data_IF_029305831996
#
_entry.id   IF_029305831996
#
_cell.length_a   1.000
_cell.length_b   1.000
_cell.length_c   1.000
_cell.angle_alpha   90.00
_cell.angle_beta   90.00
_cell.angle_gamma   90.00
#
_symmetry.space_group_name_H-M   'P 1'
#
loop_
_entity.id
_entity.type
_entity.pdbx_description
1 polymer ?
#
# COMPACT_ATOMS: atom_id res chain seq x y z
N UNK A 1 -3.02 3.05 -36.13
CA UNK A 1 -2.81 3.28 -34.33
C UNK A 1 -2.34 2.28 -33.96
N UNK A 2 -1.44 2.88 -33.25
CA UNK A 2 -0.85 1.47 -31.90
C UNK A 2 -1.69 0.86 -31.09
N UNK A 3 -2.28 0.29 -30.87
CA UNK A 3 -3.02 -0.07 -29.59
C UNK A 3 -1.89 -0.33 -28.83
N UNK A 4 -1.23 0.57 -27.90
CA UNK A 4 -1.20 0.19 -26.68
C UNK A 4 -2.11 -0.14 -25.47
N UNK A 5 -1.78 -1.74 -25.78
CA UNK A 5 -2.32 -2.41 -23.96
C UNK A 5 -1.88 -1.74 -23.17
N UNK A 6 -2.42 -0.64 -22.28
CA UNK A 6 -2.24 -0.57 -20.63
C UNK A 6 -1.79 -1.67 -19.83
N UNK A 7 -0.92 -2.06 -19.26
CA UNK A 7 -0.99 -3.03 -18.09
C UNK A 7 -2.02 -2.72 -17.22
N UNK A 8 -2.93 -3.95 -16.82
CA UNK A 8 -3.28 -3.76 -15.24
C UNK A 8 -2.98 -3.10 -14.33
N UNK A 9 -1.45 -3.29 -13.91
CA UNK A 9 -0.52 -2.55 -13.26
C UNK A 9 -0.56 -0.92 -12.99
N UNK A 10 -0.43 -0.25 -14.57
CA UNK A 10 -0.69 0.49 -14.80
C UNK A 10 -1.88 1.17 -14.54
N UNK A 11 -3.31 0.93 -14.97
CA UNK A 11 -4.59 1.13 -14.37
C UNK A 11 -4.86 1.31 -13.06
N UNK A 12 -4.41 0.41 -11.98
CA UNK A 12 -4.58 0.22 -10.68
C UNK A 12 -3.98 1.68 -10.02
N UNK A 13 -2.35 1.88 -10.88
CA UNK A 13 -1.92 3.31 -10.60
C UNK A 13 -2.61 4.39 -10.95
N UNK A 14 -3.32 4.18 -12.24
CA UNK A 14 -4.15 5.40 -12.46
C UNK A 14 -5.15 6.01 -11.51
N UNK A 15 -5.84 5.00 -11.13
CA UNK A 15 -6.53 5.05 -9.74
C UNK A 15 -6.53 5.93 -8.46
N UNK A 16 -5.13 6.44 -8.70
CA UNK A 16 -4.62 7.36 -7.30
C UNK A 16 -4.32 8.77 -7.58
N UNK A 17 -4.87 9.83 -6.86
CA UNK A 17 -4.83 11.08 -7.13
C UNK A 17 -3.35 11.67 -7.18
N UNK A 18 -2.48 11.35 -8.07
CA UNK A 18 -0.81 11.80 -8.02
C UNK A 18 -0.83 13.18 -7.38
N UNK A 19 -2.11 14.43 -7.57
CA UNK A 19 -1.25 15.61 -6.57
C UNK A 19 -1.51 15.86 -5.10
N UNK A 20 -2.70 14.63 -4.52
CA UNK A 20 -2.95 14.42 -3.33
C UNK A 20 -1.47 13.58 -2.70
N UNK A 21 -1.46 12.81 -3.88
CA UNK A 21 -0.18 12.06 -3.06
C UNK A 21 0.88 12.52 -2.90
N UNK A 22 1.42 13.76 -3.78
CA UNK A 22 2.38 14.45 -3.47
C UNK A 22 2.25 15.36 -2.36
N UNK A 23 1.24 16.13 -2.07
CA UNK A 23 0.98 17.00 -0.87
C UNK A 23 1.31 16.12 0.23
N UNK A 24 0.76 15.28 0.45
CA UNK A 24 1.19 14.53 1.56
C UNK A 24 2.35 13.71 1.91
N UNK A 25 3.32 13.42 0.56
CA UNK A 25 4.63 13.75 1.03
C UNK A 25 5.31 14.61 1.40
N UNK A 26 5.22 15.39 0.94
CA UNK A 26 6.08 17.03 1.10
C UNK A 26 5.36 17.30 2.50
N UNK A 27 4.33 17.06 2.87
CA UNK A 27 3.51 17.49 4.07
C UNK A 27 4.69 16.42 5.19
N UNK A 28 4.71 15.08 4.93
CA UNK A 28 5.53 14.39 5.89
C UNK A 28 7.25 14.24 5.35
N UNK A 29 7.82 15.48 4.65
CA UNK A 29 8.92 15.32 4.36
C UNK A 29 9.54 13.94 3.81
N UNK A 30 8.72 13.34 2.79
CA UNK A 30 9.43 12.09 2.29
C UNK A 30 9.99 11.72 1.35
N UNK A 31 10.57 13.11 0.72
CA UNK A 31 11.51 13.39 -0.03
C UNK A 31 12.82 14.09 -0.22
N UNK A 32 12.44 14.29 1.50
CA UNK A 32 13.94 15.55 1.68
C UNK A 32 14.87 15.12 1.72
N UNK A 33 15.34 13.97 1.42
CA UNK A 33 16.61 13.50 1.44
C UNK A 33 16.58 12.31 0.46
N UNK A 34 15.91 12.76 -0.84
CA UNK A 34 16.36 11.63 -2.17
C UNK A 34 17.43 11.72 -2.82
N UNK A 35 17.47 10.84 -2.96
CA UNK A 35 18.96 10.58 -4.33
C UNK A 35 18.54 10.41 -5.48
N UNK A 36 17.67 9.28 -5.90
CA UNK A 36 17.38 8.26 -6.71
C UNK A 36 16.12 7.85 -6.39
N UNK A 37 15.71 7.66 -5.51
CA UNK A 37 14.51 6.90 -4.51
C UNK A 37 13.70 7.43 -4.33
N UNK A 38 12.52 8.07 -5.04
CA UNK A 38 11.23 8.81 -4.47
C UNK A 38 10.22 7.43 -3.79
N UNK A 39 9.28 8.63 -3.20
CA UNK A 39 8.05 7.96 -2.51
C UNK A 39 6.96 7.82 -3.41
N UNK A 40 7.14 8.12 -4.45
CA UNK A 40 6.35 7.46 -5.61
C UNK A 40 6.66 5.88 -6.21
N UNK A 41 8.23 5.66 -6.29
CA UNK A 41 8.58 4.60 -6.64
C UNK A 41 8.42 3.31 -5.50
N UNK A 42 8.90 4.15 -4.16
CA UNK A 42 8.61 3.20 -2.80
C UNK A 42 6.86 2.72 -2.77
N UNK A 43 5.70 3.44 -3.05
CA UNK A 43 4.53 2.89 -3.03
C UNK A 43 4.32 2.04 -4.10
N UNK A 44 4.82 2.62 -5.22
CA UNK A 44 4.51 1.88 -6.71
C UNK A 44 5.27 0.07 -6.07
N UNK A 45 6.41 0.00 -6.05
CA UNK A 45 7.61 -1.10 -5.09
C UNK A 45 6.50 -1.71 -3.80
N UNK A 46 6.20 -1.50 -3.23
CA UNK A 46 4.92 -1.69 -1.89
C UNK A 46 3.83 -2.47 -3.00
N UNK A 47 2.67 -1.72 -3.41
CA UNK A 47 1.71 -2.05 -4.30
C UNK A 47 2.56 -3.20 -5.32
N UNK A 48 3.53 -3.09 -6.08
CA UNK A 48 4.05 -4.43 -6.90
C UNK A 48 3.88 -5.97 -5.65
N UNK A 49 4.65 -5.55 -4.49
CA UNK A 49 5.24 -6.83 -3.93
C UNK A 49 4.10 -7.04 -3.58
N UNK A 50 2.33 -6.49 -2.91
CA UNK A 50 1.22 -7.24 -2.72
C UNK A 50 0.49 -8.00 -3.87
N UNK A 51 0.53 -7.52 -5.42
CA UNK A 51 -0.32 -7.81 -6.44
C UNK A 51 0.64 -9.09 -6.87
N UNK A 52 2.17 -8.83 -6.82
CA UNK A 52 3.02 -10.21 -6.77
C UNK A 52 3.05 -11.09 -6.26
N UNK A 53 2.48 -10.97 -4.93
CA UNK A 53 2.52 -11.80 -3.82
C UNK A 53 4.19 -11.87 -3.59
N UNK A 54 5.47 -10.78 -3.88
CA UNK A 54 6.31 -11.26 -3.71
C UNK A 54 6.92 -11.42 -2.25
N UNK A 55 7.60 -12.04 -1.78
CA UNK A 55 8.37 -12.80 -0.81
C UNK A 55 9.84 -12.11 0.10
N UNK A 56 10.15 -11.49 -0.87
CA UNK A 56 11.79 -10.84 -0.70
C UNK A 56 11.75 -9.66 -1.77
N UNK A 57 12.55 -8.68 -0.79
CA UNK A 57 13.14 -7.19 -1.58
C UNK A 57 13.61 -7.39 -2.71
N UNK A 58 14.42 -8.78 -3.00
CA UNK A 58 14.59 -8.93 -4.19
C UNK A 58 14.39 -9.49 -5.54
N UNK A 59 13.03 -10.24 -4.71
CA UNK A 59 11.83 -10.85 -5.62
C UNK A 59 11.18 -9.55 -6.40
N UNK A 60 10.76 -8.19 -5.27
CA UNK A 60 10.27 -6.69 -5.58
C UNK A 60 11.44 -6.28 -6.74
N UNK A 61 12.62 -5.95 -6.65
CA UNK A 61 13.27 -5.25 -7.06
C UNK A 61 13.69 -6.16 -8.66
N UNK A 62 13.57 -7.69 -8.61
CA UNK A 62 13.73 -8.52 -9.68
C UNK A 62 12.66 -8.01 -10.63
N UNK A 63 11.21 -8.34 -9.91
CA UNK A 63 10.27 -8.41 -10.93
C UNK A 63 10.09 -6.67 -11.48
N UNK A 64 10.38 -5.97 -10.84
CA UNK A 64 10.45 -4.44 -11.25
C UNK A 64 11.52 -4.50 -12.45
N UNK A 65 12.62 -4.84 -12.52
CA UNK A 65 13.30 -4.68 -13.62
C UNK A 65 13.46 -5.37 -14.83
N UNK A 66 12.41 -6.46 -14.75
CA UNK A 66 11.71 -7.62 -15.89
C UNK A 66 11.44 -6.15 -16.36
N UNK A 67 10.32 -5.53 -15.79
CA UNK A 67 9.44 -4.57 -16.74
C UNK A 67 10.51 -3.43 -17.00
N UNK A 68 11.56 -3.52 -17.53
CA UNK A 68 12.29 -2.43 -18.11
C UNK A 68 12.28 -1.94 -19.37
N UNK A 69 11.98 -1.21 -19.69
CA UNK A 69 11.50 0.05 -20.85
C UNK A 69 10.22 0.29 -20.50
N UNK A 70 9.48 -0.11 -19.62
CA UNK A 70 7.66 0.00 -18.89
C UNK A 70 7.90 0.66 -17.66
N UNK A 71 9.07 0.97 -16.70
CA UNK A 71 8.63 1.80 -15.38
C UNK A 71 8.25 2.68 -15.71
N UNK A 72 8.88 3.76 -16.57
CA UNK A 72 8.35 5.11 -17.24
C UNK A 72 6.73 5.28 -17.35
N UNK A 73 6.75 3.83 -17.73
CA UNK A 73 4.89 4.16 -17.90
C UNK A 73 4.14 4.25 -16.46
N UNK A 74 4.53 3.53 -15.64
CA UNK A 74 4.19 3.40 -14.02
C UNK A 74 5.13 5.45 -13.06
N UNK A 75 5.13 5.88 -13.56
CA UNK A 75 6.49 6.69 -13.53
C UNK A 75 7.04 6.84 -12.61
N UNK A 76 7.87 5.47 -12.74
CA UNK A 76 9.48 5.30 -11.84
C UNK A 76 10.32 5.20 -12.97
N UNK A 77 11.41 5.75 -12.58
CA UNK A 77 12.80 6.08 -13.48
C UNK A 77 13.68 4.79 -13.74
N UNK A 78 13.98 4.27 -12.41
CA UNK A 78 14.61 2.67 -12.58
C UNK A 78 13.64 1.91 -11.63
N UNK A 79 14.47 0.87 -11.41
CA UNK A 79 13.46 -0.44 -10.44
C UNK A 79 14.66 -0.09 -9.56
N UNK A 80 13.96 -0.51 -8.50
CA UNK A 80 14.21 0.21 -6.71
C UNK A 80 15.82 -1.21 -6.85
N UNK A 81 17.07 -0.65 -5.73
CA UNK A 81 18.12 -1.44 -5.65
C UNK A 81 17.11 -2.21 -4.12
N UNK A 82 18.05 -3.67 -4.14
CA UNK A 82 17.38 -3.87 -2.40
C UNK A 82 17.97 -3.01 -1.46
N UNK A 83 19.12 -2.40 -1.61
CA UNK A 83 19.64 -1.72 -0.28
C UNK A 83 18.55 -0.14 -0.26
N UNK A 84 18.04 0.57 -1.39
CA UNK A 84 17.25 1.59 -1.26
C UNK A 84 15.71 1.42 -0.94
N UNK A 85 15.71 -0.11 -1.46
CA UNK A 85 14.32 -0.03 -1.05
C UNK A 85 13.76 -0.91 0.91
N UNK A 86 15.57 -1.00 1.40
CA UNK A 86 15.33 -1.47 2.54
C UNK A 86 15.51 -0.72 3.53
N UNK A 87 16.11 0.72 2.91
CA UNK A 87 16.46 1.90 3.54
C UNK A 87 15.08 2.92 3.83
N UNK A 88 14.34 2.75 2.42
CA UNK A 88 12.92 3.40 2.36
C UNK A 88 11.72 2.38 3.66
N UNK A 89 11.60 1.23 3.65
CA UNK A 89 11.06 1.08 4.62
C UNK A 89 11.54 1.25 5.89
N UNK A 90 12.91 1.54 6.08
CA UNK A 90 13.72 1.47 7.38
C UNK A 90 13.17 3.27 8.15
N UNK A 91 13.01 3.77 7.16
CA UNK A 91 13.33 5.48 7.59
C UNK A 91 12.06 6.07 6.99
N UNK A 92 11.32 6.04 5.85
CA UNK A 92 10.16 6.70 6.15
C UNK A 92 9.22 6.57 7.18
N UNK A 93 8.28 7.34 6.90
CA UNK A 93 7.17 7.64 8.15
C UNK A 93 6.12 6.72 8.07
N UNK A 94 5.92 5.80 8.45
CA UNK A 94 4.28 5.20 8.31
C UNK A 94 3.21 6.12 8.23
N UNK A 95 3.65 6.96 9.12
CA UNK A 95 1.91 8.11 8.50
C UNK A 95 1.94 8.82 7.69
N UNK A 96 2.87 8.64 6.96
CA UNK A 96 2.64 9.03 5.28
C UNK A 96 2.16 8.03 4.75
N UNK A 97 2.05 7.05 4.66
CA UNK A 97 1.78 5.87 4.22
C UNK A 97 -0.27 5.56 5.20
N UNK A 98 -0.27 5.86 6.15
CA UNK A 98 -1.81 5.91 6.55
C UNK A 98 -2.48 7.44 6.19
N UNK A 99 -1.60 8.55 5.96
CA UNK A 99 -2.45 9.45 5.19
C UNK A 99 -3.24 9.03 3.76
N UNK A 100 -1.51 8.72 2.78
CA UNK A 100 -2.48 8.01 1.83
C UNK A 100 -3.08 7.44 1.94
N UNK A 101 -3.73 6.11 2.61
CA UNK A 101 -4.42 5.35 2.92
C UNK A 101 -5.72 6.05 2.92
N UNK A 102 -5.93 6.54 4.31
CA UNK A 102 -6.96 7.56 4.37
C UNK A 102 -7.63 8.35 3.24
N UNK A 103 -6.78 8.93 2.63
CA UNK A 103 -6.82 9.45 1.05
C UNK A 103 -7.38 9.05 0.18
N UNK A 104 -6.99 7.66 -0.04
CA UNK A 104 -7.09 6.19 -1.12
C UNK A 104 -8.96 6.21 -0.59
N UNK A 105 -8.87 5.85 0.53
CA UNK A 105 -10.68 5.18 1.37
C UNK A 105 -11.21 6.67 1.21
N UNK A 106 -10.98 7.79 1.32
CA UNK A 106 -11.96 8.83 1.09
C UNK A 106 -12.22 8.71 -0.15
N UNK A 107 -11.54 8.71 -1.38
CA UNK A 107 -12.02 8.29 -2.73
C UNK A 107 -12.86 7.34 -2.79
N UNK A 108 -12.26 6.10 -2.61
CA UNK A 108 -13.29 4.83 -2.66
C UNK A 108 -14.90 5.13 -2.14
N UNK A 109 -14.83 5.72 -0.84
CA UNK A 109 -16.32 6.38 -0.41
C UNK A 109 -17.00 6.96 -1.18
N UNK A 110 -16.40 7.95 -2.19
CA UNK A 110 -17.11 8.50 -2.86
C UNK A 110 -17.40 8.42 -3.73
N UNK A 111 -17.10 7.45 -4.49
CA UNK A 111 -17.44 6.38 -6.05
C UNK A 111 -18.41 5.21 -5.33
N UNK A 112 -18.40 4.60 -4.25
CA UNK A 112 -18.78 3.36 -3.81
C UNK A 112 -20.38 3.51 -4.27
N UNK A 113 -20.62 2.23 -4.73
CA UNK A 113 -22.23 2.65 -4.84
C UNK A 113 -23.04 2.36 -3.62
N UNK A 114 -24.80 3.02 -3.81
CA UNK A 114 -24.81 2.64 -2.38
C UNK A 114 -25.54 0.90 -2.92
N UNK A 115 -25.51 0.46 -1.55
CA UNK A 115 -26.50 -1.09 -1.39
C UNK A 115 -27.85 -0.96 -1.61
N UNK A 116 -28.03 -1.74 -2.35
CA UNK A 116 -29.55 -1.84 -2.91
C UNK A 116 -30.72 -2.31 -1.36
N UNK A 117 -29.65 -2.68 -0.41
CA UNK A 117 -30.25 -3.14 1.04
C UNK A 117 -29.83 -1.89 1.69
N UNK A 118 -31.03 -1.04 2.25
CA UNK A 118 -30.98 -0.17 3.52
C UNK A 118 -31.65 -0.35 4.42
N UNK A 119 -30.73 -0.83 5.54
CA UNK A 119 -31.20 -0.81 6.82
C UNK A 119 -31.92 0.25 7.81
N UNK A 120 -33.03 0.41 8.46
CA UNK A 120 -33.58 1.78 9.31
C UNK A 120 -31.85 2.37 10.06
N UNK A 121 -31.27 1.28 10.53
CA UNK A 121 -29.81 2.06 11.17
C UNK A 121 -28.81 1.45 10.48
N UNK A 122 -27.39 1.98 11.10
CA UNK A 122 -26.20 1.90 10.19
C UNK A 122 -25.95 0.62 10.71
N UNK A 123 -25.20 -0.18 9.93
CA UNK A 123 -24.78 -1.78 10.33
C UNK A 123 -23.42 -1.47 10.15
N UNK A 124 -22.67 -2.43 11.22
CA UNK A 124 -21.64 -2.08 11.05
C UNK A 124 -21.02 -3.75 11.44
N UNK A 125 -20.44 -4.11 10.52
CA UNK A 125 -19.21 -5.18 11.49
C UNK A 125 -17.59 -4.88 11.83
N UNK A 126 -17.71 -5.33 12.88
CA UNK A 126 -16.32 -5.39 13.34
C UNK A 126 -15.50 -6.61 13.35
N UNK A 127 -13.95 -6.88 12.37
CA UNK A 127 -13.58 -8.11 11.68
C UNK A 127 -12.09 -7.62 12.04
N UNK A 128 -11.73 -8.72 12.55
CA UNK A 128 -10.32 -8.74 13.33
C UNK A 128 -9.43 -9.96 12.21
N UNK A 129 -8.54 -9.31 11.46
CA UNK A 129 -8.17 -10.39 10.33
C UNK A 129 -6.51 -10.24 10.59
N UNK A 130 -5.84 -11.56 10.58
CA UNK A 130 -4.15 -11.79 11.05
C UNK A 130 -3.73 -11.68 9.41
N UNK A 131 -3.38 -11.00 9.69
CA UNK A 131 -2.21 -10.50 7.98
C UNK A 131 -1.15 -11.29 7.83
N UNK A 132 -0.60 -12.31 7.94
CA UNK A 132 0.47 -12.99 7.49
C UNK A 132 1.65 -12.41 6.54
N UNK A 133 2.78 -11.77 7.11
CA UNK A 133 3.71 -10.87 6.59
C UNK A 133 4.84 -11.50 6.32
N UNK A 134 5.83 -11.41 5.62
CA UNK A 134 6.92 -11.93 5.24
C UNK A 134 8.16 -11.61 6.25
N UNK A 135 8.11 -12.02 7.41
CA UNK A 135 9.73 -11.25 7.96
C UNK A 135 10.96 -10.68 7.42
N UNK A 136 11.07 -11.39 6.52
CA UNK A 136 12.60 -11.16 5.47
C UNK A 136 12.19 -9.75 5.45
N UNK A 137 11.08 -9.23 5.05
CA UNK A 137 10.62 -7.84 4.50
C UNK A 137 10.19 -7.23 5.69
N UNK A 138 9.41 -7.60 6.44
CA UNK A 138 8.63 -6.87 7.81
C UNK A 138 9.76 -7.64 9.04
N UNK A 139 10.64 -7.56 9.47
CA UNK A 139 11.70 -8.16 10.58
C UNK A 139 10.78 -7.35 11.75
N UNK A 140 10.15 -6.52 11.54
CA UNK A 140 9.22 -5.47 13.41
C UNK A 140 8.02 -6.77 13.48
N UNK A 141 7.51 -7.89 12.44
CA UNK A 141 6.29 -7.95 12.73
C UNK A 141 6.56 -9.50 13.38
N UNK A 142 7.40 -9.70 14.03
CA UNK A 142 8.07 -11.24 14.08
C UNK A 142 6.82 -11.53 15.12
N UNK A 143 5.95 -12.92 14.56
CA UNK A 143 5.43 -12.99 15.45
C UNK A 143 5.60 -14.98 16.09
N UNK A 144 6.22 -15.41 15.41
CA UNK A 144 7.06 -16.80 15.89
C UNK A 144 8.56 -16.65 15.22
N UNK A 145 9.11 -17.51 15.82
CA UNK A 145 11.07 -17.24 15.15
C UNK A 145 10.70 -17.37 13.76
N UNK A 146 9.84 -18.23 12.89
CA UNK A 146 9.83 -18.09 11.24
C UNK A 146 9.05 -17.19 10.58
N UNK A 147 7.50 -16.72 11.57
CA UNK A 147 6.24 -15.90 10.92
C UNK A 147 6.41 -14.50 11.65
N UNK A 148 5.86 -14.02 10.30
CA UNK A 148 5.51 -12.43 10.87
C UNK A 148 3.77 -12.50 10.63
N UNK A 149 2.89 -11.51 11.53
CA UNK A 149 1.92 -11.53 11.25
C UNK A 149 1.27 -10.06 11.86
N UNK A 150 0.74 -9.52 11.56
CA UNK A 150 -0.59 -8.22 12.40
C UNK A 150 -1.25 -8.52 12.14
N UNK A 151 -2.75 -7.82 13.54
CA UNK A 151 -3.22 -8.04 13.38
C UNK A 151 -4.40 -6.97 13.07
N UNK A 152 -5.20 -6.97 11.96
CA UNK A 152 -5.74 -5.80 11.43
C UNK A 152 -7.06 -6.31 12.18
N UNK A 153 -7.38 -5.02 13.02
CA UNK A 153 -8.94 -4.42 13.01
C UNK A 153 -9.53 -3.70 12.49
N UNK A 154 -11.24 -3.74 12.10
CA UNK A 154 -11.51 -3.09 10.89
C UNK A 154 -13.21 -3.10 10.76
N UNK A 155 -13.36 -1.77 10.88
CA UNK A 155 -14.96 -1.86 10.95
C UNK A 155 -15.30 -1.47 9.66
N UNK A 156 -16.40 -2.30 9.17
CA UNK A 156 -16.94 -2.29 7.87
C UNK A 156 -18.36 -1.66 8.14
N UNK A 157 -18.23 -0.87 7.16
CA UNK A 157 -19.94 -0.04 6.67
C UNK A 157 -20.56 -1.29 5.72
N UNK A 158 -21.83 -1.90 6.02
CA UNK A 158 -22.42 -2.61 5.46
C UNK A 158 -23.30 -1.56 4.03
N UNK A 159 -23.48 -0.63 4.44
CA UNK A 159 -23.87 0.56 3.35
C UNK A 159 -23.02 0.44 2.24
N UNK A 160 -21.74 0.67 2.04
CA UNK A 160 -20.79 0.38 1.02
C UNK A 160 -19.66 -0.78 0.78
N UNK A 161 -19.76 -1.72 1.49
CA UNK A 161 -18.60 -2.67 1.93
C UNK A 161 -17.04 -2.17 2.13
N UNK A 162 -17.34 -0.87 2.61
CA UNK A 162 -15.97 0.12 2.74
C UNK A 162 -15.35 0.06 4.09
N UNK A 163 -14.43 0.04 4.53
CA UNK A 163 -14.14 0.12 5.72
C UNK A 163 -13.92 1.70 6.49
N UNK A 164 -14.45 1.90 7.58
CA UNK A 164 -14.74 3.09 7.91
C UNK A 164 -13.61 2.91 9.30
N UNK A 165 -13.31 2.16 9.89
CA UNK A 165 -12.13 2.56 10.79
C UNK A 165 -10.81 1.12 10.47
N UNK A 166 -10.01 1.09 10.37
CA UNK A 166 -9.05 0.52 10.75
C UNK A 166 -7.60 0.60 11.14
N UNK A 167 -7.47 -0.03 12.21
CA UNK A 167 -6.24 -0.15 12.77
C UNK A 167 -5.65 -1.40 12.99
N UNK A 168 -4.09 -1.43 13.45
CA UNK A 168 -3.19 -2.43 12.94
C UNK A 168 -2.41 -2.33 14.46
N UNK A 169 -3.01 -3.69 15.23
CA UNK A 169 -1.82 -4.11 16.56
C UNK A 169 -1.00 -4.66 16.26
N UNK A 170 0.27 -4.71 16.51
CA UNK A 170 1.22 -5.59 16.93
C UNK A 170 0.66 -6.57 18.05
N UNK A 171 0.87 -7.83 17.79
CA UNK A 171 0.63 -8.91 18.23
C UNK A 171 0.28 -8.36 20.59
N UNK A 172 1.88 -8.01 20.36
CA UNK A 172 2.63 -7.49 21.62
C UNK A 172 2.09 -6.65 22.86
N UNK A 173 0.74 -6.46 22.04
CA UNK A 173 -0.04 -5.01 22.62
C UNK A 173 -1.26 -5.62 23.28
N UNK A 174 -1.95 -6.80 23.15
CA UNK A 174 -3.01 -7.42 24.27
C UNK A 174 -2.63 -7.85 25.69
N UNK A 175 -2.17 -6.97 26.34
CA UNK A 175 -3.14 -7.58 27.43
C UNK A 175 -4.25 -6.59 28.51
#
# INVERSE_FOLDING_TARGET
MKNTSVSLFRQVLDLIPKREFEEIVMKHNGDKRKQSFDSWAHFVSMIFCQLAQANSLREICGGLKTCGGKLNHLGVESAPTKSNLSYANAHRSPKMFGDIFHMLLGHCHAIAPRHEFSFPKKLYSLDATLIELCVKVFPWATYRQTKGAIKLNMLLDHDGHLPVFVDFTDRKSVV
#
